data_IF_947976332377
#
_entry.id   IF_947976332377
#
_cell.length_a   1.000
_cell.length_b   1.000
_cell.length_c   1.000
_cell.angle_alpha   90.00
_cell.angle_beta   90.00
_cell.angle_gamma   90.00
#
_symmetry.space_group_name_H-M   'P 1'
#
loop_
_entity.id
_entity.type
_entity.pdbx_description
1 polymer ?
#
# COMPACT_ATOMS: atom_id res chain seq x y z
N UNK A 1 -31.19 27.86 3.65
CA UNK A 1 -29.87 26.75 4.25
C UNK A 1 -30.14 26.51 5.22
N UNK A 2 -29.77 24.86 5.50
CA UNK A 2 -30.21 24.40 7.00
C UNK A 2 -28.97 24.90 8.00
N UNK A 3 -27.88 25.62 7.66
CA UNK A 3 -26.97 25.76 8.51
C UNK A 3 -26.95 27.53 8.05
N UNK A 4 -27.56 28.26 8.01
CA UNK A 4 -27.50 29.95 8.22
C UNK A 4 -27.66 30.31 9.40
N UNK A 5 -26.95 31.46 9.81
CA UNK A 5 -26.38 32.25 8.74
C UNK A 5 -24.63 31.69 8.33
N UNK A 6 -24.42 30.69 9.41
CA UNK A 6 -22.85 30.64 8.95
C UNK A 6 -22.33 29.33 10.11
N UNK A 7 -21.54 28.44 9.88
CA UNK A 7 -20.90 27.20 10.38
C UNK A 7 -21.43 25.98 10.09
N UNK A 8 -20.64 24.91 9.96
CA UNK A 8 -21.04 23.61 9.54
C UNK A 8 -21.25 23.24 8.01
N UNK A 9 -21.15 24.53 7.26
CA UNK A 9 -21.92 24.36 5.36
C UNK A 9 -20.34 23.44 5.10
N UNK A 10 -19.01 24.49 4.66
CA UNK A 10 -18.08 23.27 4.51
C UNK A 10 -18.14 21.64 4.70
N UNK A 11 -18.04 21.64 6.48
CA UNK A 11 -18.52 20.16 6.69
C UNK A 11 -19.55 19.32 6.12
N UNK A 12 -20.83 20.23 5.75
CA UNK A 12 -21.75 19.53 5.37
C UNK A 12 -21.48 19.54 3.93
N UNK A 13 -20.94 20.20 3.07
CA UNK A 13 -20.75 20.14 1.34
C UNK A 13 -19.68 19.05 1.55
N UNK A 14 -18.97 18.54 2.23
CA UNK A 14 -17.81 17.59 2.63
C UNK A 14 -18.39 16.62 2.45
N UNK A 15 -19.66 16.08 2.70
CA UNK A 15 -20.49 14.61 3.21
C UNK A 15 -20.93 14.53 2.22
N UNK A 16 -21.87 15.80 1.56
CA UNK A 16 -22.71 15.88 0.09
C UNK A 16 -22.15 15.27 -0.65
N UNK A 17 -20.56 16.19 -0.87
CA UNK A 17 -19.66 15.86 -2.07
C UNK A 17 -19.33 14.01 -2.36
N UNK A 18 -19.28 13.82 -0.84
CA UNK A 18 -18.57 12.09 -1.04
C UNK A 18 -20.40 10.77 -0.69
N UNK A 19 -21.64 11.82 -0.50
CA UNK A 19 -22.61 11.05 -0.53
C UNK A 19 -22.86 10.82 -2.42
N UNK A 20 -22.29 12.21 -3.03
CA UNK A 20 -22.26 11.81 -4.35
C UNK A 20 -21.75 10.93 -4.78
N UNK A 21 -20.31 10.34 -4.45
CA UNK A 21 -19.64 9.10 -5.05
C UNK A 21 -18.03 9.69 -5.19
N UNK A 22 -18.14 11.32 -4.92
CA UNK A 22 -16.63 11.77 -4.98
C UNK A 22 -15.94 11.84 -3.56
N UNK A 23 -14.59 11.86 -3.85
CA UNK A 23 -13.14 11.99 -2.53
C UNK A 23 -13.36 13.37 -2.26
N UNK A 24 -13.16 13.55 -1.06
CA UNK A 24 -12.60 14.80 -0.37
C UNK A 24 -11.17 14.77 0.46
N UNK A 25 -10.19 15.19 -0.77
CA UNK A 25 -9.04 15.14 -0.20
C UNK A 25 -8.28 16.15 0.57
N UNK A 26 -7.49 16.05 1.27
CA UNK A 26 -6.69 16.77 1.78
C UNK A 26 -5.61 17.29 0.60
N UNK A 27 -5.26 18.75 0.25
CA UNK A 27 -4.09 19.21 -0.61
C UNK A 27 -3.26 20.05 0.06
N UNK A 28 -1.94 19.60 0.53
CA UNK A 28 -0.65 19.89 1.60
C UNK A 28 -0.35 21.73 1.15
N UNK A 29 -0.37 21.71 -0.17
CA UNK A 29 0.42 22.73 -0.64
C UNK A 29 -0.75 23.97 -1.30
N UNK A 30 -1.42 23.68 -0.78
CA UNK A 30 -3.14 24.67 -0.68
C UNK A 30 -3.14 25.23 0.86
N UNK A 31 -2.34 26.54 0.94
CA UNK A 31 -1.80 27.12 2.08
C UNK A 31 -2.88 28.20 2.32
N UNK A 32 -3.92 28.46 3.12
CA UNK A 32 -4.39 29.86 3.47
C UNK A 32 -4.58 29.96 4.68
N UNK A 33 -3.84 31.24 4.73
CA UNK A 33 -3.87 32.02 5.88
C UNK A 33 -4.96 32.61 6.26
N UNK A 34 -5.20 31.88 8.00
CA UNK A 34 -6.47 32.27 8.49
C UNK A 34 -6.40 33.03 9.90
N UNK A 35 -6.95 34.46 9.45
CA UNK A 35 -6.65 35.21 10.86
C UNK A 35 -8.18 34.94 11.92
N UNK A 36 -7.76 33.92 13.07
CA UNK A 36 -8.98 33.72 14.03
C UNK A 36 -9.72 35.22 14.52
N UNK A 37 -10.63 34.71 14.47
CA UNK A 37 -11.44 36.16 15.70
C UNK A 37 -11.61 37.21 14.92
N UNK A 38 -10.90 37.38 13.77
CA UNK A 38 -11.23 38.88 13.28
C UNK A 38 -12.49 38.94 12.11
N UNK A 39 -13.39 37.90 11.58
CA UNK A 39 -14.60 38.14 11.29
C UNK A 39 -15.51 38.13 12.40
N UNK A 40 -15.88 36.80 13.10
CA UNK A 40 -16.99 36.66 13.68
C UNK A 40 -16.69 36.57 14.79
N UNK A 41 -15.29 36.83 15.88
CA UNK A 41 -15.18 36.72 16.95
C UNK A 41 -14.94 35.28 17.14
N UNK A 42 -14.87 34.82 18.62
CA UNK A 42 -14.07 33.41 19.00
C UNK A 42 -15.36 33.26 19.97
N UNK A 43 -15.94 34.03 20.56
CA UNK A 43 -16.77 33.87 21.40
C UNK A 43 -18.36 33.06 21.02
N UNK A 44 -18.79 32.09 21.45
CA UNK A 44 -19.64 30.81 20.92
C UNK A 44 -20.74 31.51 22.03
N UNK A 45 -20.55 31.93 23.10
CA UNK A 45 -21.93 32.71 23.66
C UNK A 45 -22.44 34.41 23.85
N UNK A 46 -21.33 34.62 22.66
CA UNK A 46 -21.03 36.50 22.67
C UNK A 46 -22.18 36.44 21.53
N UNK A 47 -22.60 37.73 21.28
CA UNK A 47 -24.03 38.22 20.19
C UNK A 47 -23.46 37.99 18.66
N UNK A 48 -21.70 37.72 18.16
CA UNK A 48 -21.47 37.60 16.84
C UNK A 48 -21.56 36.42 16.02
N UNK A 49 -21.53 36.10 15.01
CA UNK A 49 -21.93 34.83 14.53
C UNK A 49 -21.48 33.04 15.07
N UNK A 50 -20.77 33.17 15.72
CA UNK A 50 -19.63 32.30 15.91
C UNK A 50 -20.72 31.80 17.33
N UNK A 51 -22.37 32.37 17.80
CA UNK A 51 -23.09 31.48 18.49
C UNK A 51 -23.60 30.26 17.62
N UNK A 52 -23.68 30.65 16.64
CA UNK A 52 -24.66 29.89 15.72
C UNK A 52 -23.66 27.96 15.54
N UNK A 53 -22.73 28.43 16.06
CA UNK A 53 -21.68 26.87 15.55
C UNK A 53 -22.19 25.51 16.33
N UNK A 54 -22.35 26.31 17.21
CA UNK A 54 -23.09 25.16 18.62
C UNK A 54 -24.71 24.94 17.84
N UNK A 55 -25.28 25.18 17.37
CA UNK A 55 -26.88 24.91 17.02
C UNK A 55 -26.47 24.33 15.88
N UNK A 56 -25.75 24.69 14.54
CA UNK A 56 -25.47 23.98 13.66
C UNK A 56 -24.64 22.66 13.64
N UNK A 57 -23.79 22.68 14.47
CA UNK A 57 -23.06 21.21 15.15
C UNK A 57 -24.14 20.57 15.32
N UNK A 58 -25.01 20.31 16.24
CA UNK A 58 -26.11 19.47 16.54
C UNK A 58 -27.20 19.56 15.02
N UNK A 59 -27.44 20.29 14.17
CA UNK A 59 -27.91 20.13 13.22
C UNK A 59 -27.19 19.06 12.09
N UNK A 60 -25.84 19.46 11.99
CA UNK A 60 -24.94 18.86 11.90
C UNK A 60 -25.09 16.90 11.97
N UNK A 61 -24.93 16.61 13.07
CA UNK A 61 -24.87 15.54 13.46
C UNK A 61 -25.99 15.06 13.43
N UNK A 62 -27.26 15.61 13.56
CA UNK A 62 -28.86 14.64 13.31
C UNK A 62 -28.66 14.52 11.64
N UNK A 63 -28.50 15.82 10.84
CA UNK A 63 -28.16 15.36 9.43
C UNK A 63 -27.55 13.90 8.87
N UNK A 64 -26.39 13.86 9.96
CA UNK A 64 -25.25 12.91 8.89
C UNK A 64 -25.34 12.01 9.93
N UNK A 65 -26.26 11.63 11.13
CA UNK A 65 -25.89 10.22 12.24
C UNK A 65 -24.95 9.24 11.69
N UNK A 66 -25.77 8.50 10.80
CA UNK A 66 -25.04 7.55 9.91
C UNK A 66 -24.29 7.35 9.66
N UNK A 67 -23.69 8.39 8.98
CA UNK A 67 -22.05 8.76 8.45
C UNK A 67 -21.00 8.93 9.55
N UNK A 68 -21.39 9.41 10.62
CA UNK A 68 -20.98 9.95 12.26
C UNK A 68 -20.47 8.25 12.61
N UNK A 69 -21.46 7.20 12.51
CA UNK A 69 -21.42 6.01 13.07
C UNK A 69 -19.99 5.47 12.65
N UNK A 70 -19.60 6.00 11.76
CA UNK A 70 -18.36 5.24 10.71
C UNK A 70 -17.49 5.53 10.80
N UNK A 71 -17.33 7.15 11.56
CA UNK A 71 -16.32 7.52 12.13
C UNK A 71 -15.15 7.32 13.13
N UNK A 72 -14.08 7.36 13.39
CA UNK A 72 -13.31 7.57 14.70
C UNK A 72 -13.91 8.71 15.36
N UNK A 73 -14.49 8.50 16.55
CA UNK A 73 -14.63 9.54 17.76
C UNK A 73 -13.58 10.09 18.03
N UNK A 74 -13.94 11.40 18.03
CA UNK A 74 -13.16 12.00 19.05
C UNK A 74 -13.87 12.64 20.54
N UNK A 75 -12.82 12.06 21.30
CA UNK A 75 -13.13 11.69 22.33
C UNK A 75 -11.90 12.53 23.52
N UNK A 76 -11.61 13.48 22.98
CA UNK A 76 -10.09 14.35 23.41
C UNK A 76 -8.62 13.86 23.09
N UNK A 77 -8.76 12.52 22.50
CA UNK A 77 -7.27 11.58 22.59
C UNK A 77 -7.78 11.53 21.08
N UNK A 78 -7.91 12.07 19.82
CA UNK A 78 -8.25 11.52 18.60
C UNK A 78 -6.38 10.34 18.09
N UNK A 79 -7.01 9.35 17.63
CA UNK A 79 -5.92 8.99 16.65
C UNK A 79 -5.90 9.25 15.02
N UNK A 80 -5.23 10.52 15.20
CA UNK A 80 -5.28 10.71 13.73
C UNK A 80 -4.70 9.92 12.90
N UNK A 81 -3.87 8.91 13.20
CA UNK A 81 -3.91 7.68 12.20
C UNK A 81 -4.93 6.61 11.33
N UNK A 82 -5.85 6.34 12.36
CA UNK A 82 -6.83 6.10 11.78
C UNK A 82 -8.14 6.48 11.35
N UNK A 83 -7.95 8.08 11.79
CA UNK A 83 -9.15 8.33 11.61
C UNK A 83 -9.15 9.78 10.49
N UNK A 84 -7.62 9.85 9.88
CA UNK A 84 -7.54 10.57 8.76
C UNK A 84 -7.47 9.75 7.62
N UNK A 85 -7.98 8.68 7.66
CA UNK A 85 -8.02 8.00 6.21
C UNK A 85 -9.28 7.18 6.12
N UNK A 86 -10.15 7.46 7.54
CA UNK A 86 -11.68 6.84 7.79
C UNK A 86 -11.08 5.11 7.71
N UNK A 87 -10.38 4.56 8.36
CA UNK A 87 -10.15 3.23 8.59
C UNK A 87 -10.64 2.43 9.34
N UNK A 88 -11.68 3.07 10.16
CA UNK A 88 -12.58 2.14 11.10
C UNK A 88 -13.48 1.33 10.42
N UNK A 89 -13.42 0.24 10.77
CA UNK A 89 -13.62 -1.44 10.01
C UNK A 89 -13.20 -1.85 8.76
N UNK A 90 -12.10 -1.36 8.45
CA UNK A 90 -11.22 -1.65 7.30
C UNK A 90 -9.90 -2.00 7.83
N UNK A 91 -9.14 -2.86 7.47
CA UNK A 91 -8.05 -3.84 7.25
C UNK A 91 -6.90 -2.83 6.56
N UNK A 92 -5.75 -2.47 7.41
CA UNK A 92 -4.72 -1.75 6.94
C UNK A 92 -4.01 -2.59 6.39
N UNK A 93 -3.27 -2.68 5.08
CA UNK A 93 -2.07 -3.28 4.62
C UNK A 93 -1.07 -2.66 4.21
N UNK A 94 0.28 -2.95 4.97
CA UNK A 94 1.37 -2.56 4.36
C UNK A 94 2.26 -3.18 3.60
N UNK A 95 2.65 -2.53 2.28
CA UNK A 95 3.61 -3.30 1.28
C UNK A 95 4.70 -2.90 1.41
N UNK A 96 5.69 -3.15 1.23
CA UNK A 96 7.32 -2.96 1.27
C UNK A 96 7.65 -3.62 0.43
N UNK A 97 8.55 -2.77 -0.60
CA UNK A 97 8.94 -3.15 -1.63
C UNK A 97 10.54 -2.42 -1.71
N UNK A 98 11.44 -2.34 -2.36
CA UNK A 98 12.63 -1.82 -3.09
C UNK A 98 12.63 -0.59 -3.35
N UNK A 99 11.53 0.07 -4.11
CA UNK A 99 11.73 1.75 -4.14
C UNK A 99 10.04 1.88 -5.00
N UNK A 100 9.58 2.47 -5.26
CA UNK A 100 8.08 3.35 -5.63
C UNK A 100 8.07 2.44 -6.83
N UNK A 101 6.75 2.15 -7.17
CA UNK A 101 6.91 1.16 -8.60
C UNK A 101 6.67 1.76 -9.87
N UNK A 102 7.83 1.87 -10.46
CA UNK A 102 8.13 2.67 -11.31
C UNK A 102 7.43 0.96 -13.25
N UNK A 103 6.18 1.00 -12.60
CA UNK A 103 5.29 0.31 -13.40
C UNK A 103 5.48 -0.03 -15.08
N UNK A 104 5.86 1.03 -16.22
CA UNK A 104 6.52 1.06 -17.24
C UNK A 104 7.08 0.47 -17.82
N UNK A 105 8.25 0.67 -16.22
CA UNK A 105 9.84 0.05 -16.71
C UNK A 105 10.06 -1.00 -16.65
N UNK A 106 9.90 -1.70 -15.46
CA UNK A 106 9.93 -2.67 -15.35
C UNK A 106 9.16 -4.13 -14.72
N UNK A 107 9.40 -5.05 -15.12
CA UNK A 107 8.11 -6.36 -14.78
C UNK A 107 7.63 -6.61 -13.16
N UNK A 108 9.13 -6.29 -12.50
CA UNK A 108 8.34 -6.10 -11.14
C UNK A 108 7.84 -5.04 -10.39
N UNK A 109 8.10 -4.04 -10.99
CA UNK A 109 6.97 -2.67 -10.60
C UNK A 109 5.94 -2.86 -10.96
N UNK A 110 5.65 -3.79 -12.40
CA UNK A 110 4.90 -3.72 -12.86
C UNK A 110 3.32 -4.55 -11.92
N UNK A 111 3.78 -5.37 -11.78
CA UNK A 111 3.52 -6.43 -10.20
C UNK A 111 2.94 -5.91 -9.76
N UNK A 112 3.76 -5.43 -8.58
CA UNK A 112 3.32 -4.28 -7.39
C UNK A 112 2.58 -3.10 -7.71
N UNK A 113 2.60 -2.71 -8.67
CA UNK A 113 1.52 -2.12 -8.87
C UNK A 113 -0.02 -2.40 -8.99
N UNK A 114 0.22 -3.62 -10.12
CA UNK A 114 -1.14 -4.38 -10.00
C UNK A 114 -1.90 -4.70 -8.73
N UNK A 115 -0.74 -5.23 -8.07
CA UNK A 115 -1.36 -6.22 -6.56
C UNK A 115 -1.69 -4.81 -5.69
N UNK A 116 -1.21 -3.29 -5.71
CA UNK A 116 -1.47 -2.15 -5.03
C UNK A 116 -2.91 -1.59 -5.31
N UNK A 117 -3.07 -1.87 -6.29
CA UNK A 117 -4.46 -1.55 -7.38
C UNK A 117 -5.49 -3.12 -6.35
N UNK A 118 -5.07 -4.17 -6.44
CA UNK A 118 -6.26 -4.96 -6.45
C UNK A 118 -6.45 -4.81 -4.85
N UNK A 119 -5.13 -4.58 -3.86
CA UNK A 119 -5.89 -4.48 -2.61
C UNK A 119 -6.91 -3.07 -2.19
N UNK A 120 -6.87 -2.07 -3.16
CA UNK A 120 -7.73 -0.74 -3.09
C UNK A 120 -9.04 -1.17 -3.16
N UNK A 121 -8.88 -2.33 -4.55
CA UNK A 121 -10.23 -2.41 -5.01
C UNK A 121 -11.30 -3.68 -3.55
N UNK A 122 -10.02 -4.48 -2.80
CA UNK A 122 -10.37 -5.33 -2.18
C UNK A 122 -10.85 -4.52 -0.89
N UNK A 123 -10.59 -3.45 -0.75
CA UNK A 123 -11.40 -2.72 0.70
C UNK A 123 -9.77 -2.29 1.53
N UNK A 124 -9.35 -2.56 1.22
CA UNK A 124 -8.01 -2.55 1.73
C UNK A 124 -7.61 -1.09 2.04
N UNK A 125 -7.09 -0.12 3.18
CA UNK A 125 -6.37 1.02 3.22
C UNK A 125 -4.72 0.64 3.05
N UNK A 126 -4.40 1.09 2.05
CA UNK A 126 -3.18 0.74 1.61
C UNK A 126 -1.81 1.31 1.96
N UNK A 127 -0.88 1.28 2.65
CA UNK A 127 0.06 2.12 2.71
C UNK A 127 1.91 1.14 2.06
N UNK A 128 2.66 2.17 1.60
CA UNK A 128 3.67 1.77 0.64
C UNK A 128 4.20 1.97 1.44
N UNK A 129 5.58 1.30 1.70
CA UNK A 129 6.71 2.01 2.11
C UNK A 129 7.92 1.26 0.79
N UNK A 130 8.29 2.38 0.03
CA UNK A 130 10.30 2.00 -0.45
C UNK A 130 11.09 1.97 0.45
N UNK A 131 11.87 1.09 0.01
CA UNK A 131 13.56 1.01 1.36
C UNK A 131 14.33 2.17 0.63
N UNK A 132 14.10 2.12 0.05
CA UNK A 132 14.88 3.72 -0.37
C UNK A 132 14.44 4.85 -0.26
N UNK A 133 13.39 5.08 0.25
CA UNK A 133 12.64 6.06 0.81
C UNK A 133 12.32 7.62 -0.08
N UNK A 134 12.35 7.26 -1.07
CA UNK A 134 12.63 8.03 -1.95
C UNK A 134 11.25 8.49 -2.88
N UNK A 135 10.63 9.91 -3.54
CA UNK A 135 9.87 10.33 -3.93
C UNK A 135 10.42 10.00 -5.62
N UNK A 136 9.41 9.07 -6.24
CA UNK A 136 9.65 8.47 -7.14
C UNK A 136 8.42 9.37 -8.04
N UNK A 137 8.96 10.43 -9.27
CA UNK A 137 7.51 11.15 -9.29
C UNK A 137 7.75 10.81 -11.06
N UNK A 138 6.46 10.46 -11.49
CA UNK A 138 5.39 10.80 -11.25
C UNK A 138 4.60 9.79 -10.34
N UNK A 139 4.93 8.57 -10.34
CA UNK A 139 4.39 7.08 -9.79
C UNK A 139 3.93 7.77 -8.28
N UNK A 140 4.90 8.20 -7.38
CA UNK A 140 4.67 8.61 -5.72
C UNK A 140 3.20 9.67 -5.80
N UNK A 141 3.24 10.72 -6.80
CA UNK A 141 1.81 11.33 -6.83
C UNK A 141 0.78 10.52 -7.57
N UNK A 142 0.75 9.64 -8.14
CA UNK A 142 -0.08 8.84 -8.80
C UNK A 142 -0.13 7.37 -7.74
N UNK A 143 -0.24 7.02 -6.73
CA UNK A 143 0.01 6.04 -5.82
C UNK A 143 -0.79 7.15 -5.15
N UNK A 144 -0.56 8.15 -4.61
CA UNK A 144 -1.16 9.32 -3.51
C UNK A 144 -2.47 9.01 -4.11
N UNK A 145 -2.47 9.54 -5.62
CA UNK A 145 -3.87 10.13 -5.93
C UNK A 145 -5.38 8.82 -6.20
N UNK A 146 -4.64 7.83 -5.92
CA UNK A 146 -5.32 6.44 -5.45
C UNK A 146 -5.49 5.92 -4.15
N UNK A 147 -5.24 6.85 -3.31
CA UNK A 147 -5.49 6.99 -2.16
C UNK A 147 -4.40 5.83 -1.12
N UNK A 148 -3.52 5.75 -1.75
CA UNK A 148 -2.34 4.83 -0.78
C UNK A 148 -1.32 5.84 -0.52
N UNK A 149 -1.27 5.71 1.15
CA UNK A 149 -0.10 6.56 1.55
C UNK A 149 1.17 5.76 1.69
N UNK A 150 2.18 6.77 0.60
CA UNK A 150 3.10 6.51 0.46
C UNK A 150 4.54 6.64 1.44
N UNK A 151 4.93 6.32 2.24
CA UNK A 151 6.30 6.15 3.01
C UNK A 151 7.21 6.78 2.84
N UNK A 152 7.47 8.58 2.44
CA UNK A 152 9.34 8.74 1.98
C UNK A 152 9.46 9.88 2.95
N UNK A 153 10.81 10.15 2.19
CA UNK A 153 11.52 11.29 2.92
C UNK A 153 12.53 10.56 4.23
N UNK A 154 13.07 11.62 4.55
CA UNK A 154 14.44 11.52 5.65
C UNK A 154 13.80 11.27 7.45
N UNK A 155 12.72 12.03 7.21
CA UNK A 155 12.09 11.55 8.55
C UNK A 155 11.62 9.84 8.50
N UNK A 156 10.97 9.30 7.35
CA UNK A 156 10.59 7.95 7.58
C UNK A 156 11.70 7.09 7.36
N UNK A 157 13.14 7.37 6.91
CA UNK A 157 14.23 6.89 7.07
C UNK A 157 14.92 6.51 7.84
N UNK A 158 14.78 7.45 9.23
CA UNK A 158 15.36 7.94 10.15
C UNK A 158 14.32 6.90 11.41
N UNK A 159 13.24 6.87 11.20
CA UNK A 159 11.90 6.77 11.86
C UNK A 159 10.94 5.74 11.80
N UNK A 160 11.64 5.20 10.98
CA UNK A 160 10.80 3.77 10.38
C UNK A 160 10.28 2.62 10.98
N UNK A 161 11.08 2.46 12.08
CA UNK A 161 11.17 0.90 13.07
C UNK A 161 10.01 1.63 14.10
N UNK A 162 10.52 2.62 14.82
CA UNK A 162 9.48 3.71 15.47
C UNK A 162 8.25 3.93 14.85
N UNK A 163 7.93 4.14 13.96
CA UNK A 163 6.46 4.42 12.82
C UNK A 163 6.08 2.65 13.10
N UNK A 164 7.01 1.70 12.91
CA UNK A 164 6.19 0.24 12.81
C UNK A 164 5.77 0.07 14.30
N UNK A 165 6.40 0.15 15.29
CA UNK A 165 6.15 0.10 16.33
C UNK A 165 4.52 0.60 16.86
N UNK A 166 4.82 2.01 16.56
CA UNK A 166 3.63 2.60 16.90
C UNK A 166 2.73 2.81 16.21
N UNK A 167 2.49 1.75 15.18
CA UNK A 167 1.16 1.60 14.40
C UNK A 167 1.17 0.12 14.38
N UNK A 168 1.73 -0.83 14.46
CA UNK A 168 2.09 -2.19 14.30
C UNK A 168 0.60 -2.40 14.67
N UNK A 169 -0.55 -2.55 15.98
CA UNK A 169 -1.70 -3.19 15.92
C UNK A 169 -2.86 -2.48 15.21
N UNK A 170 -1.92 -1.48 14.47
CA UNK A 170 -3.26 -1.09 13.63
C UNK A 170 -2.73 -1.96 12.11
N UNK A 171 -2.01 -2.15 11.84
CA UNK A 171 -1.61 -2.54 10.56
C UNK A 171 -2.38 -4.28 10.56
N UNK A 172 -2.84 -5.14 9.60
CA UNK A 172 -2.98 -6.38 10.01
C UNK A 172 -2.64 -7.09 9.26
N UNK A 173 -2.07 -6.33 7.89
CA UNK A 173 -0.82 -7.57 7.14
C UNK A 173 0.07 -6.59 6.56
N UNK A 174 1.57 -7.40 6.74
CA UNK A 174 2.74 -6.61 5.90
C UNK A 174 2.73 -7.69 5.36
N UNK A 175 3.19 -6.86 3.13
CA UNK A 175 3.24 -7.66 2.42
C UNK A 175 4.53 -7.80 1.92
N UNK A 176 5.49 -7.95 2.19
CA UNK A 176 6.84 -8.30 1.93
C UNK A 176 7.41 -8.78 0.69
N UNK A 177 7.57 -7.90 -0.16
CA UNK A 177 8.68 -7.83 -1.45
C UNK A 177 9.93 -8.44 -1.87
N UNK A 178 10.21 -9.27 -2.41
CA UNK A 178 11.78 -9.52 -2.63
C UNK A 178 12.58 -9.83 -1.43
N UNK A 179 13.29 -10.88 -1.52
CA UNK A 179 14.48 -11.61 -0.84
C UNK A 179 15.33 -10.55 0.49
N UNK A 180 15.69 -9.47 -0.59
CA UNK A 180 16.52 -8.46 -0.03
C UNK A 180 15.89 -7.75 0.60
N UNK A 181 15.32 -7.54 0.28
CA UNK A 181 14.49 -6.17 1.07
C UNK A 181 13.35 -7.03 2.32
N UNK A 182 12.80 -7.80 1.92
CA UNK A 182 11.65 -8.77 3.12
C UNK A 182 13.18 -9.11 4.24
N UNK A 183 14.33 -9.51 3.92
CA UNK A 183 15.02 -9.84 5.51
C UNK A 183 15.21 -8.75 6.29
N UNK A 184 15.35 -7.56 5.73
CA UNK A 184 15.30 -6.14 6.56
C UNK A 184 14.08 -6.02 7.13
N UNK A 185 13.06 -6.51 7.37
CA UNK A 185 11.71 -5.91 7.64
C UNK A 185 11.11 -6.82 8.70
N UNK A 186 11.47 -8.58 8.11
CA UNK A 186 10.35 -9.37 8.95
C UNK A 186 10.82 -9.58 10.28
N UNK A 187 12.11 -10.03 10.64
CA UNK A 187 12.26 -9.91 12.24
C UNK A 187 11.83 -8.95 13.15
N UNK A 188 12.05 -7.86 12.48
CA UNK A 188 11.24 -6.36 13.65
C UNK A 188 9.89 -6.69 13.87
N UNK A 189 9.21 -6.75 12.70
CA UNK A 189 7.97 -6.76 12.29
C UNK A 189 7.36 -8.16 13.30
N UNK A 190 7.82 -9.45 13.36
CA UNK A 190 7.52 -10.39 14.21
C UNK A 190 7.75 -10.47 15.27
N UNK A 191 8.96 -9.64 15.29
CA UNK A 191 9.27 -9.60 17.42
C UNK A 191 8.53 -8.82 17.91
N UNK A 192 8.26 -7.19 17.45
CA UNK A 192 7.79 -6.11 18.04
C UNK A 192 6.07 -5.64 17.64
N UNK A 193 5.49 -6.42 16.94
CA UNK A 193 3.84 -6.46 16.20
C UNK A 193 3.18 -7.89 16.46
N UNK A 194 1.97 -7.59 16.29
CA UNK A 194 0.98 -8.57 15.84
C UNK A 194 0.83 -8.89 13.95
N UNK A 195 1.33 -8.05 13.33
CA UNK A 195 1.33 -7.79 12.13
C UNK A 195 1.62 -9.44 11.00
N UNK A 196 0.51 -10.05 11.02
CA UNK A 196 0.85 -11.16 9.64
C UNK A 196 1.43 -10.70 8.37
N UNK A 197 2.59 -11.44 8.29
CA UNK A 197 3.79 -11.48 7.50
C UNK A 197 3.09 -11.97 6.37
N UNK A 198 2.88 -11.71 5.14
CA UNK A 198 3.34 -12.42 3.60
C UNK A 198 4.36 -12.10 3.03
N UNK A 199 5.14 -12.98 2.58
CA UNK A 199 6.23 -12.82 1.80
C UNK A 199 5.99 -13.17 -0.12
N UNK A 200 6.21 -11.85 -0.73
CA UNK A 200 6.39 -12.19 -2.27
C UNK A 200 8.24 -12.17 -2.79
N UNK A 201 8.57 -13.43 -3.52
CA UNK A 201 9.43 -13.49 -4.09
C UNK A 201 9.73 -12.92 -5.49
N UNK A 202 8.73 -12.42 -5.99
CA UNK A 202 9.06 -12.59 -7.33
C UNK A 202 9.66 -12.97 -8.20
N UNK A 203 10.43 -14.16 -8.10
CA UNK A 203 11.69 -15.07 -8.53
C UNK A 203 12.05 -16.19 -7.85
N UNK A 204 12.43 -16.98 -7.59
CA UNK A 204 13.08 -18.02 -6.85
C UNK A 204 15.28 -17.52 -6.94
N UNK A 205 15.55 -16.62 -6.51
CA UNK A 205 16.82 -16.68 -6.72
C UNK A 205 17.75 -17.85 -6.64
N UNK A 206 17.60 -18.36 -5.54
CA UNK A 206 18.45 -19.77 -5.67
C UNK A 206 17.83 -20.80 -6.75
N UNK A 207 16.66 -20.60 -7.24
CA UNK A 207 16.21 -21.72 -8.08
C UNK A 207 17.40 -21.22 -9.35
N UNK A 208 16.79 -19.82 -9.96
CA UNK A 208 17.67 -19.21 -10.68
C UNK A 208 19.24 -19.39 -11.11
N UNK A 209 19.86 -18.96 -10.03
CA UNK A 209 21.34 -19.47 -9.54
C UNK A 209 21.96 -20.69 -9.62
N UNK A 210 21.03 -21.84 -8.95
CA UNK A 210 21.22 -23.04 -9.21
C UNK A 210 21.54 -23.98 -10.48
N UNK A 211 20.15 -22.94 -11.65
CA UNK A 211 20.09 -23.72 -12.87
C UNK A 211 21.34 -23.41 -13.77
N UNK A 212 21.78 -21.89 -13.15
CA UNK A 212 23.01 -20.94 -13.83
C UNK A 212 23.90 -21.88 -13.52
N UNK A 213 24.69 -22.02 -12.95
CA UNK A 213 25.69 -22.94 -12.30
C UNK A 213 25.35 -24.49 -12.81
N UNK A 214 24.18 -24.65 -12.94
CA UNK A 214 24.52 -26.25 -14.01
C UNK A 214 25.12 -26.52 -15.36
N UNK A 215 25.00 -24.59 -15.91
CA UNK A 215 25.92 -24.26 -17.23
C UNK A 215 27.18 -23.76 -17.54
N UNK A 216 27.20 -22.64 -16.60
CA UNK A 216 28.58 -22.04 -15.97
C UNK A 216 29.53 -22.89 -15.35
N UNK A 217 29.74 -23.85 -14.71
CA UNK A 217 29.98 -24.61 -13.88
C UNK A 217 30.92 -23.74 -12.30
N UNK A 218 30.65 -22.04 -12.43
CA UNK A 218 31.39 -21.10 -11.82
C UNK A 218 31.27 -21.28 -10.25
N UNK A 219 31.95 -21.68 -9.85
CA UNK A 219 31.87 -21.35 -7.75
C UNK A 219 31.49 -20.73 -7.25
N UNK A 220 31.22 -18.95 -7.62
CA UNK A 220 30.78 -18.41 -7.43
C UNK A 220 29.22 -18.32 -7.79
N UNK A 221 28.90 -18.72 -8.62
CA UNK A 221 27.23 -18.83 -8.91
C UNK A 221 26.68 -19.57 -7.80
N UNK A 222 27.45 -20.83 -7.57
CA UNK A 222 27.04 -21.74 -6.67
C UNK A 222 27.00 -21.44 -4.96
N UNK A 223 28.41 -19.96 -4.40
CA UNK A 223 28.06 -19.39 -3.60
C UNK A 223 26.95 -18.96 -3.17
N UNK A 224 26.27 -17.95 -3.92
CA UNK A 224 25.21 -17.42 -4.68
C UNK A 224 23.81 -17.77 -4.21
N UNK A 225 24.17 -19.37 -4.92
CA UNK A 225 23.00 -19.89 -5.41
C UNK A 225 22.54 -20.26 -3.47
N UNK A 226 23.41 -20.61 -3.12
CA UNK A 226 22.96 -21.08 -1.73
C UNK A 226 23.14 -19.98 -0.42
N UNK A 227 23.78 -19.03 -0.43
CA UNK A 227 22.94 -17.88 0.01
C UNK A 227 21.77 -17.39 -0.15
N UNK A 228 21.20 -17.41 -1.39
CA UNK A 228 20.08 -17.24 -1.30
C UNK A 228 18.74 -18.17 -1.05
N UNK A 229 19.15 -19.71 -1.34
CA UNK A 229 18.96 -20.66 -0.69
C UNK A 229 18.40 -20.29 0.51
N UNK A 230 19.21 -19.84 1.61
CA UNK A 230 19.34 -19.89 3.20
C UNK A 230 18.39 -18.72 3.21
N UNK A 231 18.59 -17.58 3.06
CA UNK A 231 17.55 -16.40 2.64
C UNK A 231 16.43 -16.64 2.34
N UNK A 232 15.97 -17.35 1.36
CA UNK A 232 14.45 -17.53 0.92
C UNK A 232 13.83 -18.44 2.24
N UNK A 233 14.46 -19.62 2.19
CA UNK A 233 14.18 -20.51 3.05
C UNK A 233 13.80 -20.06 4.42
N UNK A 234 14.27 -18.81 5.19
CA UNK A 234 14.43 -18.26 6.22
C UNK A 234 13.24 -17.51 6.34
N UNK A 235 12.69 -17.03 5.08
CA UNK A 235 11.91 -15.92 5.06
C UNK A 235 10.47 -16.81 5.14
N UNK A 236 10.62 -17.42 4.10
CA UNK A 236 9.38 -18.43 3.42
C UNK A 236 8.73 -19.57 5.44
N UNK A 237 9.67 -20.02 5.85
CA UNK A 237 9.69 -20.46 7.26
C UNK A 237 9.03 -19.18 8.64
N UNK A 238 9.37 -18.37 8.14
CA UNK A 238 8.98 -16.91 9.14
C UNK A 238 7.46 -16.43 8.66
N UNK A 239 7.07 -16.32 7.43
CA UNK A 239 6.43 -15.67 7.03
C UNK A 239 4.58 -16.84 6.69
N UNK A 240 3.84 -16.39 7.63
CA UNK A 240 2.50 -17.11 7.58
C UNK A 240 2.08 -17.47 5.73
N UNK A 241 2.49 -17.10 4.87
CA UNK A 241 2.33 -17.54 3.91
C UNK A 241 3.03 -16.81 2.64
N UNK A 242 3.61 -17.62 1.80
CA UNK A 242 4.73 -17.19 1.01
C UNK A 242 4.12 -17.42 -0.86
N UNK A 243 4.24 -16.28 -1.58
CA UNK A 243 3.83 -16.36 -2.92
C UNK A 243 5.25 -16.47 -4.11
N UNK A 244 4.87 -17.10 -5.13
CA UNK A 244 5.78 -17.41 -6.28
C UNK A 244 4.95 -17.14 -7.77
N UNK A 245 5.59 -16.55 -8.85
CA UNK A 245 4.78 -16.43 -9.40
C UNK A 245 4.27 -17.61 -10.58
N UNK A 246 4.95 -18.96 -9.98
CA UNK A 246 4.74 -20.23 -10.76
C UNK A 246 4.33 -21.19 -9.76
N UNK A 247 4.17 -22.27 -10.17
CA UNK A 247 3.93 -23.70 -10.03
C UNK A 247 5.39 -24.28 -9.57
N UNK A 248 5.74 -23.97 -10.64
CA UNK A 248 7.35 -24.39 -10.90
C UNK A 248 8.44 -24.22 -9.58
N UNK A 249 8.53 -22.70 -9.40
CA UNK A 249 9.29 -22.65 -8.00
C UNK A 249 8.33 -23.26 -6.89
N UNK A 250 6.82 -23.22 -6.60
CA UNK A 250 6.45 -23.96 -5.58
C UNK A 250 6.77 -24.87 -5.20
N UNK A 251 6.98 -25.94 -6.44
CA UNK A 251 7.12 -27.15 -6.64
C UNK A 251 8.01 -27.31 -5.96
N UNK A 252 9.30 -26.96 -6.50
CA UNK A 252 10.36 -26.99 -6.08
C UNK A 252 11.01 -26.56 -4.89
N UNK A 253 10.19 -25.74 -3.92
CA UNK A 253 10.02 -25.78 -2.79
C UNK A 253 9.85 -26.59 -1.65
N UNK A 254 8.39 -27.17 -2.20
CA UNK A 254 8.10 -28.10 -1.76
C UNK A 254 8.99 -29.85 -1.84
N UNK A 255 9.57 -29.94 -2.75
CA UNK A 255 10.61 -31.05 -3.37
C UNK A 255 11.57 -31.27 -1.83
N UNK A 256 12.36 -29.58 -1.66
CA UNK A 256 12.93 -29.54 0.02
C UNK A 256 12.79 -29.47 0.94
N UNK A 257 11.12 -28.74 1.37
CA UNK A 257 10.82 -28.84 2.31
C UNK A 257 9.43 -28.63 2.11
N UNK A 258 8.41 -29.99 2.40
CA UNK A 258 6.79 -30.00 1.98
C UNK A 258 5.95 -29.03 2.88
N UNK A 259 6.41 -28.56 4.46
CA UNK A 259 6.28 -28.00 5.22
C UNK A 259 6.01 -26.26 5.27
N UNK A 260 6.69 -26.08 4.34
CA UNK A 260 6.84 -24.70 3.94
C UNK A 260 5.30 -24.21 3.40
N UNK A 261 4.31 -23.18 3.83
CA UNK A 261 3.36 -22.63 3.35
C UNK A 261 3.51 -21.54 2.34
N UNK A 262 3.68 -22.35 0.73
CA UNK A 262 3.92 -21.76 -0.06
C UNK A 262 3.09 -22.08 -1.03
N UNK A 263 2.50 -20.84 -2.30
CA UNK A 263 1.34 -20.96 -3.03
C UNK A 263 1.82 -20.52 -3.93
N UNK A 264 1.38 -20.67 -5.45
CA UNK A 264 1.98 -19.79 -6.81
C UNK A 264 0.60 -18.74 -7.07
N UNK A 265 1.03 -17.80 -7.61
CA UNK A 265 0.20 -16.79 -7.49
C UNK A 265 0.57 -16.19 -9.44
N UNK A 266 -0.30 -15.88 -9.86
CA UNK A 266 -0.67 -14.31 -11.12
C UNK A 266 0.42 -13.36 -11.24
N UNK A 267 1.65 -13.66 -11.28
CA UNK A 267 2.21 -12.44 -11.71
C UNK A 267 1.55 -11.25 -11.64
N UNK A 268 0.59 -11.22 -12.84
CA UNK A 268 -0.26 -9.92 -13.67
C UNK A 268 -1.43 -10.10 -13.04
N UNK A 269 -2.15 -9.10 -12.99
CA UNK A 269 -3.40 -8.83 -12.91
C UNK A 269 -3.85 -7.53 -14.00
N UNK A 270 -5.05 -8.41 -14.63
CA UNK A 270 -4.99 -7.31 -15.37
C UNK A 270 -6.99 -7.21 -15.11
N UNK A 271 -7.07 -6.18 -15.73
CA UNK A 271 -8.75 -5.58 -15.23
C UNK A 271 -9.49 -6.32 -16.72
N UNK A 272 -8.86 -5.54 -17.93
CA UNK A 272 -9.27 -6.23 -19.05
C UNK A 272 -8.71 -7.28 -19.85
N UNK A 273 -9.20 -8.30 -20.40
CA UNK A 273 -8.46 -9.19 -21.73
C UNK A 273 -9.15 -8.78 -22.50
N UNK A 274 -8.12 -8.57 -23.46
CA UNK A 274 -8.70 -8.90 -25.25
C UNK A 274 -9.25 -9.65 -25.96
N UNK A 275 -10.44 -9.84 -26.19
CA UNK A 275 -10.93 -10.99 -26.19
C UNK A 275 -11.09 -11.10 -28.45
N UNK A 276 -10.60 -10.34 -28.90
CA UNK A 276 -10.60 -10.18 -29.85
C UNK A 276 -9.05 -10.79 -30.89
N UNK A 277 -8.98 -11.84 -30.84
CA UNK A 277 -7.69 -12.40 -32.00
C UNK A 277 -7.96 -11.71 -33.07
N UNK A 278 -7.34 -10.68 -33.72
CA UNK A 278 -7.27 -9.76 -34.68
C UNK A 278 -6.98 -10.72 -35.98
N UNK A 279 -5.78 -11.36 -35.52
CA UNK A 279 -5.15 -12.39 -36.80
C UNK A 279 -5.40 -13.78 -36.37
N UNK A 280 -5.58 -14.51 -37.45
CA UNK A 280 -5.32 -16.24 -37.56
C UNK A 280 -3.69 -16.87 -37.42
N UNK A 281 -4.00 -17.51 -36.37
CA UNK A 281 -2.27 -17.95 -35.97
C UNK A 281 -1.87 -18.82 -37.18
N UNK A 282 -2.18 -19.01 -38.34
CA UNK A 282 -1.83 -19.52 -39.52
C UNK A 282 -1.36 -18.33 -40.50
N UNK A 283 -1.63 -17.41 -39.60
CA UNK A 283 -1.02 -15.90 -40.69
C UNK A 283 -0.16 -15.03 -40.02
N UNK A 284 0.49 -15.83 -38.89
CA UNK A 284 1.42 -15.19 -37.91
C UNK A 284 2.73 -15.38 -38.84
N UNK A 285 3.83 -15.03 -38.93
CA UNK A 285 5.20 -15.00 -39.58
C UNK A 285 6.04 -14.24 -38.40
N UNK A 286 7.18 -14.59 -38.09
CA UNK A 286 8.46 -14.23 -37.40
C UNK A 286 8.27 -14.81 -36.05
N UNK A 287 9.44 -13.72 -35.41
CA UNK A 287 9.90 -14.20 -33.94
C UNK A 287 9.62 -13.06 -33.33
N UNK A 288 8.95 -13.01 -32.19
CA UNK A 288 8.30 -11.87 -31.27
C UNK A 288 9.78 -12.70 -29.68
N UNK A 289 10.48 -11.28 -29.62
CA UNK A 289 10.86 -11.68 -28.56
C UNK A 289 10.84 -10.00 -27.54
N UNK A 290 10.25 -10.30 -26.36
CA UNK A 290 9.74 -9.56 -25.11
C UNK A 290 10.62 -9.87 -24.06
N UNK A 291 11.43 -8.74 -23.88
CA UNK A 291 12.32 -8.48 -22.58
C UNK A 291 13.07 -7.09 -22.70
N UNK A 292 13.72 -7.12 -21.36
CA UNK A 292 13.87 -5.82 -20.69
C UNK A 292 15.55 -6.19 -21.02
N UNK A 293 16.08 -5.35 -21.97
CA UNK A 293 17.31 -5.17 -22.27
C UNK A 293 18.50 -4.74 -21.47
N UNK A 294 17.95 -4.03 -20.57
CA UNK A 294 18.72 -3.56 -19.14
C UNK A 294 18.54 -4.74 -18.05
N UNK A 295 18.23 -5.68 -17.81
CA UNK A 295 18.40 -6.73 -17.22
C UNK A 295 19.47 -7.84 -17.52
N UNK A 296 20.00 -8.41 -16.81
CA UNK A 296 21.24 -9.01 -16.92
C UNK A 296 20.58 -10.32 -16.99
#
# INVERSE_FOLDING_TARGET
TRFAPAYCEDSDLAFEVRKAGYRVVYQPKSKVIHFEGISNGTDVQGTGLKRYQVANSRKLKEKWADEFAKQCENNGNPDPFRARERSMGKKIILVVDHYVPTYDKDAGSKTTYQYLKMFLKKGYVVKFLGDNFMNEEPYTSELEQMGIEVLYGPEYQVKIWDWLRDHGDDIAVAYLNRPHIASKYIDYILDNTDIKVIYYGHDLHWLRESREYQITKDPKIREDAEYWKSIEFTLMSKAAVSYYPSYIERDAIHEIDPTINVKDITAYVFDEFKSDIQEDFAKRNGLLFVGGFAHP
#
